data_IF_101201509009
#
_entry.id   IF_101201509009
#
_cell.length_a   1.000
_cell.length_b   1.000
_cell.length_c   1.000
_cell.angle_alpha   90.00
_cell.angle_beta   90.00
_cell.angle_gamma   90.00
#
_symmetry.space_group_name_H-M   'P 1'
#
loop_
_entity.id
_entity.type
_entity.pdbx_description
1 polymer ?
#
# COMPACT_ATOMS: atom_id res chain seq x y z
N UNK A 1 4.87 -3.88 25.69
CA UNK A 1 6.32 -3.74 24.83
C UNK A 1 7.22 -2.38 25.68
N UNK A 2 8.06 -2.00 26.33
CA UNK A 2 9.02 -0.86 25.82
C UNK A 2 9.65 -0.55 24.32
N UNK A 3 9.12 0.56 24.10
CA UNK A 3 9.97 1.12 23.04
C UNK A 3 11.05 0.66 22.37
N UNK A 4 11.69 0.72 21.50
CA UNK A 4 13.34 0.45 21.87
C UNK A 4 14.87 1.05 22.45
N UNK A 5 13.84 2.64 22.62
CA UNK A 5 15.05 3.31 22.75
C UNK A 5 14.64 3.72 24.17
N UNK A 6 13.96 2.76 24.95
CA UNK A 6 13.33 2.73 26.43
C UNK A 6 13.92 1.17 27.27
N UNK A 7 14.18 0.24 26.34
CA UNK A 7 14.87 -0.91 27.12
C UNK A 7 15.91 -0.46 27.70
N UNK A 8 17.01 0.35 27.47
CA UNK A 8 18.03 0.61 28.55
C UNK A 8 17.86 1.14 29.77
N UNK A 9 16.75 2.10 30.01
CA UNK A 9 15.76 2.71 30.95
C UNK A 9 14.84 1.48 31.72
N UNK A 10 15.13 0.38 31.50
CA UNK A 10 13.92 -0.07 32.21
C UNK A 10 13.91 -0.04 33.46
N UNK A 11 14.98 -0.55 33.87
CA UNK A 11 15.02 -1.01 35.66
C UNK A 11 14.61 0.51 36.32
N UNK A 12 15.17 1.48 35.40
CA UNK A 12 15.17 3.35 36.07
C UNK A 12 13.19 2.83 35.99
N UNK A 13 12.54 2.94 34.57
CA UNK A 13 11.24 2.70 34.85
C UNK A 13 10.31 2.16 35.87
N UNK A 14 11.07 1.01 36.76
CA UNK A 14 10.14 -0.21 36.88
C UNK A 14 10.80 0.37 38.33
N UNK A 15 11.59 1.40 38.99
CA UNK A 15 11.64 1.92 39.85
C UNK A 15 11.04 2.91 40.17
N UNK A 16 10.79 3.44 39.20
CA UNK A 16 9.75 4.94 39.13
C UNK A 16 8.48 4.59 39.18
N UNK A 17 7.80 3.54 38.56
CA UNK A 17 6.18 2.94 38.98
C UNK A 17 6.07 2.49 40.53
N UNK A 18 7.81 1.90 41.09
CA UNK A 18 7.41 1.44 41.92
C UNK A 18 6.76 2.17 43.09
N UNK A 19 5.79 1.76 43.93
CA UNK A 19 5.27 3.07 44.78
C UNK A 19 4.21 3.75 44.53
N UNK A 20 4.16 4.47 43.36
CA UNK A 20 3.39 5.42 42.97
C UNK A 20 2.10 4.85 42.53
N UNK A 21 1.34 3.69 42.65
CA UNK A 21 0.09 3.35 42.06
C UNK A 21 0.07 2.93 43.24
N UNK A 22 -1.84 3.41 43.72
CA UNK A 22 -2.29 2.96 44.51
C UNK A 22 -3.52 2.21 44.20
N UNK A 23 -4.23 1.16 45.25
CA UNK A 23 -5.14 0.21 45.22
C UNK A 23 -6.09 0.36 43.86
N UNK A 24 -6.64 1.95 43.72
CA UNK A 24 -7.92 2.36 42.80
C UNK A 24 -7.00 1.98 41.40
N UNK A 25 -5.94 2.18 41.20
CA UNK A 25 -5.14 2.77 40.03
C UNK A 25 -4.42 1.36 39.71
N UNK A 26 -4.35 -0.13 40.40
CA UNK A 26 -3.78 -1.08 40.21
C UNK A 26 -4.93 -1.63 39.62
N UNK A 27 -5.90 -1.51 40.58
CA UNK A 27 -7.67 -2.31 40.23
C UNK A 27 -7.97 -1.86 38.59
N UNK A 28 -7.84 -0.96 38.37
CA UNK A 28 -8.00 -0.44 36.85
C UNK A 28 -6.90 -0.67 36.06
N UNK A 29 -5.75 -0.89 36.00
CA UNK A 29 -4.81 -1.60 34.99
C UNK A 29 -5.16 -3.00 34.82
N UNK A 30 -5.60 -3.30 36.29
CA UNK A 30 -5.97 -5.09 36.41
C UNK A 30 -6.84 -5.44 35.30
N UNK A 31 -7.87 -4.31 35.36
CA UNK A 31 -9.12 -4.30 34.52
C UNK A 31 -8.55 -4.11 32.95
N UNK A 32 -8.17 -3.29 32.32
CA UNK A 32 -7.27 -2.82 31.57
C UNK A 32 -7.21 -3.64 30.73
N UNK A 33 -5.99 -4.35 31.39
CA UNK A 33 -5.29 -5.93 30.78
C UNK A 33 -5.51 -6.83 30.66
N UNK A 34 -6.67 -7.22 31.48
CA UNK A 34 -7.55 -8.12 31.38
C UNK A 34 -8.66 -8.09 29.90
N UNK A 35 -9.36 -7.19 29.93
CA UNK A 35 -9.78 -6.62 28.40
C UNK A 35 -8.70 -6.69 26.85
N UNK A 36 -7.81 -6.21 27.53
CA UNK A 36 -6.60 -6.28 26.17
C UNK A 36 -6.23 -7.82 25.96
N UNK A 37 -6.30 -8.95 26.56
CA UNK A 37 -6.07 -10.20 26.85
C UNK A 37 -7.48 -10.39 26.66
N UNK A 38 -7.80 -10.64 26.56
CA UNK A 38 -10.06 -10.83 26.31
C UNK A 38 -9.54 -10.68 24.59
N UNK A 39 -9.51 -9.36 23.89
CA UNK A 39 -9.71 -9.09 22.84
C UNK A 39 -8.51 -9.52 22.19
N UNK A 40 -7.49 -9.71 22.52
CA UNK A 40 -6.05 -10.34 21.73
C UNK A 40 -6.86 -12.47 21.60
N UNK A 41 -7.26 -12.52 22.24
CA UNK A 41 -7.62 -14.26 22.51
C UNK A 41 -8.76 -14.21 21.26
N UNK A 42 -9.47 -12.94 21.50
CA UNK A 42 -10.64 -13.04 20.01
C UNK A 42 -10.48 -12.96 18.78
N UNK A 43 -9.06 -11.61 18.25
CA UNK A 43 -8.41 -11.63 17.12
C UNK A 43 -7.63 -13.17 17.05
N UNK A 44 -7.21 -13.61 17.78
CA UNK A 44 -6.49 -14.91 17.43
C UNK A 44 -7.60 -15.77 16.84
N UNK A 45 -8.74 -16.35 17.68
CA UNK A 45 -9.74 -16.94 17.16
C UNK A 45 -10.59 -16.59 15.66
N UNK A 46 -10.86 -15.18 15.59
CA UNK A 46 -11.32 -14.67 14.18
C UNK A 46 -10.81 -14.75 13.15
N UNK A 47 -8.65 -15.04 13.84
CA UNK A 47 -7.57 -14.75 12.55
C UNK A 47 -7.75 -16.40 11.96
N UNK A 48 -7.83 -17.58 13.19
CA UNK A 48 -8.08 -18.94 13.00
C UNK A 48 -8.83 -19.42 11.93
N UNK A 49 -10.18 -18.62 12.18
CA UNK A 49 -11.80 -18.94 11.19
C UNK A 49 -11.24 -18.48 9.69
N UNK A 50 -10.58 -17.32 9.50
CA UNK A 50 -10.10 -16.53 8.63
C UNK A 50 -9.52 -17.13 7.75
N UNK A 51 -8.12 -17.86 8.43
CA UNK A 51 -7.52 -18.62 7.66
C UNK A 51 -8.03 -20.08 7.22
N UNK A 52 -8.65 -20.89 7.68
CA UNK A 52 -9.49 -21.99 7.32
C UNK A 52 -10.53 -21.49 6.07
N UNK A 53 -11.32 -20.61 6.02
CA UNK A 53 -12.11 -20.37 5.25
C UNK A 53 -11.07 -19.62 4.16
N UNK A 54 -9.78 -19.29 3.85
CA UNK A 54 -8.88 -18.71 3.03
C UNK A 54 -8.18 -19.54 2.59
N UNK A 55 -8.28 -21.04 2.88
CA UNK A 55 -7.42 -22.10 2.96
C UNK A 55 -7.45 -22.86 1.21
N UNK A 56 -8.69 -22.93 0.83
CA UNK A 56 -9.00 -23.06 -0.62
C UNK A 56 -7.91 -21.84 -1.48
N UNK A 57 -8.06 -21.29 -1.64
CA UNK A 57 -7.37 -19.41 -1.75
C UNK A 57 -5.93 -19.77 -1.61
N UNK A 58 -5.41 -20.18 -1.22
CA UNK A 58 -3.46 -19.98 -0.93
C UNK A 58 -2.91 -19.74 -2.10
N UNK A 59 -3.24 -20.15 -2.92
CA UNK A 59 -2.71 -19.65 -4.24
C UNK A 59 -2.58 -18.07 -4.93
N UNK A 60 -4.04 -18.13 -4.71
CA UNK A 60 -4.27 -16.63 -4.65
C UNK A 60 -3.42 -15.53 -3.65
N UNK A 61 -3.55 -15.85 -2.65
CA UNK A 61 -2.99 -15.22 -2.10
C UNK A 61 -1.45 -15.27 -2.05
N UNK A 62 -0.89 -16.05 -2.16
CA UNK A 62 0.61 -15.75 -2.56
C UNK A 62 1.03 -15.27 -3.60
N UNK A 63 0.19 -15.20 -5.10
CA UNK A 63 0.47 -14.27 -6.03
C UNK A 63 0.09 -12.81 -5.13
N UNK A 64 -1.04 -12.36 -4.77
CA UNK A 64 -1.12 -10.85 -4.36
C UNK A 64 0.21 -10.44 -3.03
N UNK A 65 0.47 -11.46 -2.27
CA UNK A 65 1.83 -10.92 -1.12
C UNK A 65 2.86 -11.01 -2.01
N UNK A 66 3.16 -11.46 -3.17
CA UNK A 66 4.02 -11.24 -4.02
C UNK A 66 4.40 -9.51 -4.31
N UNK A 67 3.50 -9.06 -4.13
CA UNK A 67 3.34 -7.51 -4.44
C UNK A 67 4.12 -7.15 -3.47
N UNK A 68 4.60 -5.81 -3.39
CA UNK A 68 5.60 -5.09 -2.51
C UNK A 68 4.93 -4.30 -2.25
N UNK A 69 4.24 -4.03 -0.54
CA UNK A 69 3.63 -3.27 -0.09
C UNK A 69 1.77 -4.11 0.60
N UNK A 70 1.78 -5.02 -0.21
CA UNK A 70 0.92 -6.59 0.26
C UNK A 70 1.27 -7.40 0.91
N UNK A 71 0.49 -7.59 2.39
CA UNK A 71 1.12 -8.93 2.85
C UNK A 71 0.06 -9.50 3.32
N UNK A 72 0.05 -10.73 3.64
CA UNK A 72 -1.35 -12.39 3.91
C UNK A 72 -3.00 -11.30 4.39
N UNK A 73 -2.65 -10.38 5.20
CA UNK A 73 -4.17 -9.46 5.72
C UNK A 73 -4.28 -8.89 4.74
N UNK A 74 -3.36 -8.15 3.89
CA UNK A 74 -4.33 -7.35 2.80
C UNK A 74 -4.50 -8.25 1.87
N UNK A 75 -4.23 -9.02 1.17
CA UNK A 75 -4.21 -10.39 0.22
C UNK A 75 -5.64 -10.92 0.48
N UNK A 76 -5.89 -11.35 1.52
CA UNK A 76 -7.01 -11.59 1.91
C UNK A 76 -8.31 -11.47 1.81
N UNK A 77 -8.15 -9.71 2.31
CA UNK A 77 -9.09 -8.58 2.41
C UNK A 77 -9.13 -8.20 0.92
N UNK A 78 -8.60 -8.28 -0.26
CA UNK A 78 -8.57 -8.06 -1.40
C UNK A 78 -9.44 -8.90 -1.76
N UNK A 79 -9.18 -10.21 -1.75
CA UNK A 79 -9.70 -11.46 -2.43
C UNK A 79 -11.11 -11.42 -2.16
N UNK A 80 -11.72 -11.23 -0.10
CA UNK A 80 -12.74 -10.98 -0.21
C UNK A 80 -14.07 -10.18 -0.82
N UNK A 81 -13.23 -9.02 -0.92
CA UNK A 81 -13.75 -7.67 -1.22
C UNK A 81 -13.89 -8.03 -2.89
N UNK A 82 -13.02 -8.62 -3.85
CA UNK A 82 -13.22 -8.76 -5.10
C UNK A 82 -14.33 -9.84 -5.50
N UNK A 83 -13.89 -10.85 -4.54
CA UNK A 83 -14.56 -12.34 -4.87
C UNK A 83 -13.85 -13.27 -4.93
N UNK A 84 -14.26 -14.66 -3.94
CA UNK A 84 -13.57 -15.39 -4.02
C UNK A 84 -13.70 -17.07 -5.18
N UNK A 85 -13.13 -17.46 -5.49
CA UNK A 85 -13.29 -18.46 -6.56
C UNK A 85 -13.95 -18.12 -7.40
N UNK A 86 -14.24 -17.01 -8.52
CA UNK A 86 -14.43 -16.94 -9.35
C UNK A 86 -13.43 -16.90 -10.29
N UNK A 87 -13.67 -17.05 -11.68
CA UNK A 87 -12.30 -15.99 -12.51
C UNK A 87 -12.70 -15.08 -12.53
N UNK A 88 -11.46 -14.22 -12.40
CA UNK A 88 -11.57 -12.77 -12.15
C UNK A 88 -12.22 -11.77 -14.04
N UNK A 89 -11.67 -12.67 -14.89
CA UNK A 89 -11.99 -12.03 -15.88
C UNK A 89 -13.38 -12.55 -16.35
N UNK A 90 -14.10 -13.79 -16.02
CA UNK A 90 -15.28 -13.51 -16.24
C UNK A 90 -16.13 -12.17 -15.12
N UNK A 91 -15.83 -12.11 -14.07
CA UNK A 91 -16.46 -11.20 -13.40
C UNK A 91 -16.35 -9.62 -13.78
N UNK A 92 -14.91 -9.36 -14.01
CA UNK A 92 -14.57 -8.37 -15.06
C UNK A 92 -13.75 -8.49 -16.03
N UNK A 93 -14.40 -8.21 -16.95
CA UNK A 93 -13.76 -8.13 -18.83
C UNK A 93 -12.20 -7.80 -18.75
N UNK A 94 -11.97 -6.33 -18.13
CA UNK A 94 -10.74 -6.06 -18.28
C UNK A 94 -10.15 -5.35 -16.74
N UNK A 95 -8.98 -5.59 -16.74
CA UNK A 95 -8.43 -4.62 -15.50
C UNK A 95 -9.52 -2.73 -15.12
N UNK A 96 -9.61 -1.97 -16.24
CA UNK A 96 -10.04 -1.09 -15.97
C UNK A 96 -11.75 -1.24 -15.84
N UNK A 97 -12.32 -2.06 -15.89
CA UNK A 97 -13.74 -2.69 -14.98
C UNK A 97 -13.64 -2.49 -13.83
N UNK A 98 -12.39 -3.64 -13.28
CA UNK A 98 -12.51 -3.89 -11.84
C UNK A 98 -12.54 -2.62 -11.23
N UNK A 99 -11.25 -1.64 -11.89
CA UNK A 99 -10.94 -0.47 -11.30
C UNK A 99 -11.94 0.52 -11.12
N UNK A 100 -12.99 0.47 -12.82
CA UNK A 100 -14.07 1.45 -12.48
C UNK A 100 -14.75 0.90 -11.41
N UNK A 101 -15.34 -0.05 -10.83
CA UNK A 101 -16.15 -0.84 -10.03
C UNK A 101 -16.18 -0.63 -8.51
N UNK A 102 -14.44 -0.84 -8.33
CA UNK A 102 -13.63 -0.34 -7.31
C UNK A 102 -13.90 0.95 -6.60
N UNK A 103 -14.19 2.18 -7.80
CA UNK A 103 -14.26 3.63 -7.46
C UNK A 103 -12.63 3.92 -7.73
N UNK A 104 -12.14 3.34 -8.10
CA UNK A 104 -10.28 3.97 -8.15
C UNK A 104 -9.85 4.50 -9.43
N UNK A 105 -10.76 5.02 -9.91
CA UNK A 105 -10.74 6.32 -11.05
C UNK A 105 -11.42 6.98 -11.26
N UNK A 106 -10.73 8.19 -11.90
CA UNK A 106 -11.06 9.44 -11.66
C UNK A 106 -13.14 9.79 -12.41
N UNK A 107 -13.49 10.48 -11.33
CA UNK A 107 -15.30 10.39 -12.37
C UNK A 107 -14.75 11.56 -13.82
N UNK A 108 -15.23 11.38 -14.94
CA UNK A 108 -15.04 12.31 -16.21
C UNK A 108 -16.09 13.13 -15.70
N UNK A 109 -15.67 14.10 -15.34
CA UNK A 109 -16.66 15.72 -15.41
C UNK A 109 -15.83 16.60 -15.52
N UNK A 110 -16.69 16.63 -17.07
CA UNK A 110 -15.93 17.55 -17.79
C UNK A 110 -17.20 18.34 -18.60
N UNK A 111 -17.06 19.58 -18.93
CA UNK A 111 -18.41 20.24 -19.93
C UNK A 111 -17.78 21.69 -20.31
N UNK A 112 -17.90 21.37 -22.09
CA UNK A 112 -17.70 22.04 -23.17
C UNK A 112 -16.20 22.42 -22.95
N UNK A 113 -15.05 21.40 -22.88
CA UNK A 113 -13.75 21.19 -22.94
C UNK A 113 -13.45 21.62 -21.41
N UNK A 114 -14.10 21.95 -20.41
CA UNK A 114 -13.69 22.36 -18.93
C UNK A 114 -14.08 21.11 -17.99
N UNK A 115 -12.56 20.84 -17.33
CA UNK A 115 -12.23 19.67 -16.27
C UNK A 115 -13.15 20.02 -15.21
N UNK A 116 -13.97 19.98 -14.41
CA UNK A 116 -14.98 19.85 -13.59
C UNK A 116 -14.40 19.58 -12.04
N UNK A 117 -13.79 18.37 -12.03
CA UNK A 117 -13.52 17.90 -11.37
C UNK A 117 -12.62 16.28 -11.28
N UNK A 118 -11.88 16.19 -10.49
CA UNK A 118 -10.96 14.74 -10.59
C UNK A 118 -11.24 14.06 -9.77
N UNK A 119 -12.31 14.26 -8.89
CA UNK A 119 -12.30 13.34 -7.49
C UNK A 119 -13.24 11.87 -8.41
N UNK A 120 -12.69 10.77 -7.85
CA UNK A 120 -12.80 9.73 -8.04
C UNK A 120 -14.31 9.25 -7.66
N UNK A 121 -14.73 8.65 -8.94
CA UNK A 121 -16.16 7.71 -8.78
C UNK A 121 -16.74 7.28 -6.92
N UNK A 122 -18.04 7.12 -6.75
CA UNK A 122 -18.30 6.15 -5.43
C UNK A 122 -17.62 4.27 -5.94
N UNK A 123 -17.62 4.07 -5.11
CA UNK A 123 -17.80 2.46 -4.95
C UNK A 123 -16.75 1.61 -4.14
N UNK A 124 -16.67 0.43 -4.13
CA UNK A 124 -16.17 -0.53 -2.60
C UNK A 124 -15.39 0.86 -2.06
N UNK A 125 -15.80 0.78 -0.73
CA UNK A 125 -15.30 1.43 0.07
C UNK A 125 -13.75 1.01 0.65
N UNK A 126 -14.10 -0.30 1.12
CA UNK A 126 -13.46 -1.23 1.87
C UNK A 126 -12.24 -1.49 1.01
N UNK A 127 -12.58 -2.11 -0.31
CA UNK A 127 -11.52 -2.54 -1.15
C UNK A 127 -10.51 -1.05 -0.96
N UNK A 128 -11.18 0.23 -1.56
CA UNK A 128 -10.27 1.56 -1.65
C UNK A 128 -9.33 1.33 -0.48
N UNK A 129 -10.05 1.72 0.53
CA UNK A 129 -8.96 1.69 2.08
C UNK A 129 -7.75 0.62 1.71
N UNK A 130 -8.19 -0.50 1.40
CA UNK A 130 -6.78 -1.62 1.87
C UNK A 130 -5.93 -1.19 0.60
N UNK A 131 -6.47 -0.86 -0.25
CA UNK A 131 -5.50 -0.13 -2.06
C UNK A 131 -4.63 1.07 -1.09
N UNK A 132 -5.53 1.76 -0.58
CA UNK A 132 -4.76 3.11 -0.52
C UNK A 132 -3.94 2.82 0.91
N UNK A 133 -3.79 1.69 1.78
CA UNK A 133 -2.75 1.45 2.91
C UNK A 133 -2.05 0.52 2.39
N UNK A 134 -1.97 -0.35 1.36
CA UNK A 134 -1.04 -1.24 0.55
C UNK A 134 -0.26 -0.20 -0.05
N UNK A 135 -0.70 0.86 -0.82
CA UNK A 135 -0.30 1.58 -1.32
C UNK A 135 1.14 2.49 -0.37
N UNK A 136 0.44 3.17 0.74
CA UNK A 136 1.55 3.64 1.52
C UNK A 136 2.40 2.71 2.19
N UNK A 137 2.27 1.32 2.44
CA UNK A 137 2.93 0.09 2.60
C UNK A 137 3.89 0.04 1.38
N UNK A 138 3.65 0.04 -0.10
CA UNK A 138 4.77 0.09 -1.11
C UNK A 138 5.64 1.50 -1.05
N UNK A 139 4.81 2.48 -0.98
CA UNK A 139 5.67 3.35 -0.27
C UNK A 139 7.11 3.91 0.35
N UNK A 140 6.95 3.01 1.11
CA UNK A 140 7.72 2.74 2.14
C UNK A 140 9.01 1.61 1.60
N UNK A 141 8.73 0.46 0.79
CA UNK A 141 9.46 -0.84 0.61
C UNK A 141 10.30 0.27 -0.54
N UNK A 142 11.98 0.31 0.01
CA UNK A 142 12.86 0.49 -0.26
C UNK A 142 13.39 0.21 -2.23
N UNK A 143 13.84 0.78 -2.72
CA UNK A 143 13.98 0.06 -4.47
C UNK A 143 12.87 -0.45 -5.54
N UNK A 144 11.65 0.06 -5.12
CA UNK A 144 10.61 -0.67 -5.89
C UNK A 144 10.07 0.32 -6.93
N UNK A 145 9.44 -0.49 -7.95
CA UNK A 145 8.68 0.60 -8.77
C UNK A 145 7.39 1.71 -8.42
N UNK A 146 6.64 0.51 -7.26
CA UNK A 146 5.61 1.18 -6.64
C UNK A 146 6.19 2.40 -6.04
N UNK A 147 6.97 2.42 -5.20
CA UNK A 147 7.73 3.42 -4.16
C UNK A 147 8.32 4.71 -4.90
N UNK A 148 9.06 4.10 -6.34
CA UNK A 148 9.66 5.25 -6.96
C UNK A 148 7.95 5.92 -8.17
N UNK A 149 7.40 5.02 -7.92
CA UNK A 149 5.93 5.61 -8.53
C UNK A 149 4.99 6.97 -7.82
N UNK A 150 5.08 6.46 -6.76
CA UNK A 150 4.24 7.07 -5.68
C UNK A 150 5.02 8.52 -5.14
N UNK A 151 6.51 8.19 -5.50
CA UNK A 151 7.38 9.61 -4.95
C UNK A 151 7.14 10.24 -5.96
N UNK A 152 7.41 9.89 -7.31
CA UNK A 152 7.15 10.66 -8.10
C UNK A 152 5.50 11.46 -8.82
N UNK A 153 4.42 10.77 -8.10
CA UNK A 153 3.35 11.34 -7.95
C UNK A 153 3.19 12.54 -6.85
N UNK A 154 3.76 11.95 -5.68
CA UNK A 154 3.98 12.76 -4.39
C UNK A 154 4.53 14.58 -4.82
N UNK A 155 5.28 13.96 -5.43
CA UNK A 155 5.85 15.05 -5.71
C UNK A 155 5.06 16.51 -6.75
N UNK A 156 4.17 15.97 -7.48
CA UNK A 156 3.28 16.18 -8.71
C UNK A 156 1.96 16.39 -7.87
N UNK A 157 1.24 15.47 -6.79
CA UNK A 157 -0.05 15.85 -7.23
C UNK A 157 -0.23 15.76 -5.58
N UNK A 158 0.54 16.03 -4.79
CA UNK A 158 0.12 15.61 -3.30
C UNK A 158 0.49 13.96 -2.78
N UNK A 159 1.05 13.33 -1.83
CA UNK A 159 0.27 12.29 -1.20
C UNK A 159 -0.43 11.63 -1.19
N UNK A 160 -1.64 12.25 -1.00
CA UNK A 160 -3.25 11.97 -0.52
C UNK A 160 -3.59 11.01 -2.22
N UNK A 161 -2.84 12.03 -3.30
CA UNK A 161 -3.92 11.64 -4.67
C UNK A 161 -3.13 10.83 -5.64
N UNK A 162 -1.42 10.69 -4.77
CA UNK A 162 -0.55 9.59 -5.35
C UNK A 162 -0.43 8.26 -4.64
N UNK A 163 -1.33 8.51 -3.83
CA UNK A 163 -1.98 6.87 -3.03
C UNK A 163 -2.74 6.29 -3.59
N UNK A 164 -3.84 7.61 -3.63
CA UNK A 164 -5.44 6.82 -5.09
C UNK A 164 -4.54 6.20 -5.75
N UNK A 165 -3.57 7.02 -6.86
CA UNK A 165 -3.06 6.37 -7.93
C UNK A 165 -2.36 5.36 -7.90
N UNK A 166 -1.45 5.29 -6.84
CA UNK A 166 -0.81 3.81 -7.00
C UNK A 166 -1.54 2.85 -6.48
N UNK A 167 -2.77 2.61 -5.57
CA UNK A 167 -3.44 2.38 -5.37
C UNK A 167 -4.59 1.71 -6.69
N UNK A 168 -4.50 2.44 -7.46
CA UNK A 168 -5.44 1.73 -8.61
C UNK A 168 -4.20 0.94 -9.54
N UNK A 169 -3.25 1.61 -9.46
CA UNK A 169 -1.89 0.36 -10.28
C UNK A 169 -1.93 -1.11 -9.69
N UNK A 170 -2.09 -0.99 -8.42
CA UNK A 170 -1.71 -2.31 -7.43
C UNK A 170 -3.06 -3.06 -8.06
N UNK A 171 -4.58 -2.12 -7.98
CA UNK A 171 -5.03 -3.20 -8.45
C UNK A 171 -5.31 -3.49 -9.63
N UNK A 172 -4.98 -3.00 -10.49
CA UNK A 172 -4.13 -3.57 -12.03
C UNK A 172 -3.38 -4.59 -12.24
N UNK A 173 -2.25 -4.69 -11.69
CA UNK A 173 -1.65 -5.64 -10.91
C UNK A 173 -2.22 -6.87 -10.56
N UNK A 174 -3.33 -6.90 -9.39
CA UNK A 174 -3.86 -7.61 -9.13
C UNK A 174 -4.65 -8.52 -9.51
N UNK A 175 -5.64 -7.57 -11.08
CA UNK A 175 -6.13 -7.89 -11.91
C UNK A 175 -5.25 -9.06 -13.20
N UNK A 176 -4.06 -8.72 -12.92
CA UNK A 176 -3.14 -9.34 -13.55
C UNK A 176 -2.77 -10.87 -13.46
N UNK A 177 -1.94 -10.71 -12.11
CA UNK A 177 -1.82 -11.84 -11.40
C UNK A 177 -2.53 -12.70 -11.65
N UNK A 178 -3.55 -12.42 -10.85
CA UNK A 178 -5.05 -13.92 -11.24
C UNK A 178 -5.36 -14.12 -12.16
N UNK A 179 -5.71 -13.45 -13.41
CA UNK A 179 -5.87 -13.53 -14.79
C UNK A 179 -4.87 -14.38 -15.00
N UNK A 180 -3.95 -14.38 -15.45
CA UNK A 180 -2.61 -14.95 -15.63
C UNK A 180 -2.00 -15.93 -14.61
N UNK A 181 -2.15 -16.01 -13.27
CA UNK A 181 -1.29 -16.96 -12.25
C UNK A 181 -0.06 -17.01 -12.85
N UNK A 182 0.25 -15.86 -12.59
CA UNK A 182 2.13 -15.42 -12.30
C UNK A 182 2.55 -14.65 -11.12
N UNK A 183 3.83 -14.87 -10.47
CA UNK A 183 3.98 -13.94 -9.74
C UNK A 183 4.32 -12.48 -9.80
N UNK A 184 4.53 -11.62 -9.36
CA UNK A 184 4.82 -10.44 -9.07
C UNK A 184 6.42 -9.97 -9.95
N UNK A 185 6.43 -9.56 -11.15
CA UNK A 185 7.93 -8.82 -11.65
C UNK A 185 8.15 -7.80 -11.14
N UNK A 186 9.52 -7.29 -10.02
CA UNK A 186 9.66 -6.15 -9.68
C UNK A 186 10.60 -5.64 -10.92
N UNK A 187 9.75 -4.45 -11.20
CA UNK A 187 10.38 -3.46 -12.62
C UNK A 187 11.71 -2.58 -12.39
N UNK A 188 11.80 -2.91 -11.24
CA UNK A 188 12.80 -1.59 -10.55
C UNK A 188 12.43 -0.31 -10.01
N UNK A 189 13.39 0.69 -8.92
CA UNK A 189 13.07 1.84 -9.14
C UNK A 189 13.21 2.75 -10.36
N UNK A 190 14.28 2.55 -10.99
CA UNK A 190 14.54 3.42 -12.29
C UNK A 190 14.20 2.80 -13.88
N UNK A 191 12.52 1.83 -13.39
CA UNK A 191 12.57 1.85 -14.14
C UNK A 191 11.29 3.07 -15.36
N UNK A 192 11.00 4.26 -14.53
CA UNK A 192 10.75 5.37 -14.96
C UNK A 192 11.37 6.50 -15.71
N UNK A 193 12.76 5.82 -15.00
CA UNK A 193 14.43 6.90 -16.14
C UNK A 193 14.71 5.80 -17.09
N UNK A 194 14.94 4.66 -17.10
CA UNK A 194 14.99 3.75 -18.06
C UNK A 194 14.33 3.96 -19.46
N UNK A 195 12.43 3.95 -19.00
CA UNK A 195 11.82 3.81 -20.65
C UNK A 195 12.40 5.62 -20.80
N UNK A 196 12.51 6.70 -20.60
CA UNK A 196 12.72 7.71 -20.40
C UNK A 196 14.23 8.67 -20.69
N UNK A 197 14.92 7.60 -21.06
CA UNK A 197 16.42 8.02 -20.74
C UNK A 197 16.61 9.20 -21.34
N UNK A 198 16.44 9.41 -22.46
CA UNK A 198 16.59 10.40 -23.57
C UNK A 198 16.33 12.41 -22.69
N UNK A 199 14.93 11.99 -22.65
CA UNK A 199 14.75 13.02 -21.83
C UNK A 199 14.78 13.38 -20.20
N UNK A 200 15.41 12.34 -19.53
CA UNK A 200 15.79 12.65 -18.19
C UNK A 200 17.50 12.92 -18.51
N UNK A 201 17.80 12.84 -19.37
CA UNK A 201 19.32 13.31 -19.97
C UNK A 201 19.37 14.80 -20.16
N UNK A 202 18.52 14.96 -20.73
CA UNK A 202 18.13 16.42 -21.40
C UNK A 202 17.92 17.69 -20.44
N UNK A 203 16.56 16.96 -19.41
CA UNK A 203 16.40 17.75 -18.26
C UNK A 203 17.68 17.57 -17.31
N UNK A 204 18.30 16.54 -17.12
CA UNK A 204 19.74 16.57 -15.97
C UNK A 204 20.59 17.94 -16.64
N UNK A 205 20.71 18.02 -18.20
CA UNK A 205 21.87 19.16 -18.66
C UNK A 205 21.26 20.19 -18.43
N UNK A 206 20.24 20.60 -19.05
CA UNK A 206 19.33 21.58 -18.45
C UNK A 206 19.69 22.57 -17.59
N UNK A 207 19.34 21.33 -16.40
CA UNK A 207 19.39 21.90 -15.35
C UNK A 207 20.83 21.99 -14.61
N UNK A 208 21.58 21.59 -15.11
CA UNK A 208 23.41 21.97 -14.53
C UNK A 208 23.39 23.12 -15.70
N UNK A 209 23.05 23.40 -16.71
CA UNK A 209 23.69 24.64 -17.36
C UNK A 209 23.06 26.14 -16.77
N UNK A 210 21.40 25.88 -16.30
CA UNK A 210 20.94 27.00 -15.40
C UNK A 210 21.92 27.49 -14.50
N UNK A 211 22.96 26.40 -13.59
CA UNK A 211 23.57 26.64 -12.70
C UNK A 211 24.81 26.94 -12.92
N UNK A 212 25.00 27.85 -14.61
CA UNK A 212 26.13 28.50 -14.83
C UNK A 212 27.18 27.39 -15.52
N UNK A 213 27.20 25.84 -15.40
CA UNK A 213 28.01 24.99 -15.49
C UNK A 213 27.93 23.99 -16.89
N UNK A 214 28.77 24.25 -18.02
CA UNK A 214 28.65 23.22 -18.73
C UNK A 214 29.00 21.98 -18.52
N UNK A 215 27.97 20.94 -19.31
CA UNK A 215 27.78 19.55 -19.48
C UNK A 215 28.59 18.99 -20.36
N UNK A 216 29.20 17.84 -20.17
CA UNK A 216 29.40 17.34 -21.40
C UNK A 216 28.96 15.65 -21.43
N UNK A 217 28.14 15.14 -22.08
CA UNK A 217 27.70 13.46 -21.95
C UNK A 217 28.31 12.76 -22.56
N UNK A 218 29.50 11.74 -21.97
CA UNK A 218 29.66 10.71 -22.59
C UNK A 218 28.78 9.29 -22.44
N UNK A 219 29.02 8.22 -23.20
CA UNK A 219 27.71 6.86 -22.93
C UNK A 219 28.92 6.26 -22.46
N UNK A 220 28.78 5.68 -21.36
CA UNK A 220 29.30 4.69 -20.59
C UNK A 220 28.92 3.10 -21.35
N UNK A 221 29.78 2.46 -21.63
CA UNK A 221 29.54 1.01 -22.59
C UNK A 221 29.07 -0.25 -21.72
#
# INVERSE_FOLDING_TARGET
MAKRSMKKKKDDLERALFGSVGLHQKMMLKTQLSHIDFLDQQIIMLSEEVQQRMQPYEEDIELLDSIPGIGRSHAEQLLAEIGLGKDIASQFPTAPHLCSWAGMVPGNNESAGKKKSGKTRKGNKKLRAALVEAAHSAAKTKNTYLSSQYQRLAARIGKKRAAVAVGHTILTIVYHLLNKRQLYVELGADYFDRRKKEIVIKQSIKRIEVLGCKVTVEAIA
#
